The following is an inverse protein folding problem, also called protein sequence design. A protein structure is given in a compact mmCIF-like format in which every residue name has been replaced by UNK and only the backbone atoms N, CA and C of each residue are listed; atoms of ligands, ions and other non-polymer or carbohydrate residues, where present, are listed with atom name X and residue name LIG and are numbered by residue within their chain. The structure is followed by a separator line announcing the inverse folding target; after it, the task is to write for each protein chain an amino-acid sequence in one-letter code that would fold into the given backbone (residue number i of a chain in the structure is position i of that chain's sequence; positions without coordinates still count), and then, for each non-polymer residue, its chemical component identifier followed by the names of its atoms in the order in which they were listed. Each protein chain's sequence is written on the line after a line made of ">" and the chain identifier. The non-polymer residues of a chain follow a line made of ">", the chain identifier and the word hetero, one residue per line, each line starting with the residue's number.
data_IF_013090900222
#
_entry.id   IF_013090900222
#
_cell.length_a   1.000
_cell.length_b   1.000
_cell.length_c   1.000
_cell.angle_alpha   90.00
_cell.angle_beta   90.00
_cell.angle_gamma   90.00
#
_symmetry.space_group_name_H-M   'P 1'
#
loop_
_entity.id
_entity.type
_entity.pdbx_description
1 polymer ?
#
# COMPACT_ATOMS: atom_id res chain seq x y z
N UNK A 1 -0.85 -30.58 -14.76
CA UNK A 1 -2.21 -30.33 -13.74
C UNK A 1 -1.37 -30.63 -12.72
N UNK A 2 -2.14 -30.18 -11.44
CA UNK A 2 -1.21 -30.04 -10.40
C UNK A 2 -1.40 -31.59 -9.56
N UNK A 3 -0.37 -32.00 -8.97
CA UNK A 3 -0.22 -33.72 -8.17
C UNK A 3 -1.70 -33.38 -7.08
N UNK A 4 -1.82 -34.89 -7.09
CA UNK A 4 -3.11 -35.07 -6.44
C UNK A 4 -2.85 -34.77 -5.01
N UNK A 5 -1.70 -34.69 -4.70
CA UNK A 5 -1.63 -34.69 -3.09
C UNK A 5 -2.08 -32.94 -2.52
N UNK A 6 -2.24 -32.02 -3.50
CA UNK A 6 -2.99 -30.99 -3.37
C UNK A 6 -4.36 -30.76 -3.36
N UNK A 7 -5.19 -32.04 -3.74
CA UNK A 7 -6.12 -32.01 -4.25
C UNK A 7 -7.49 -31.71 -2.72
N UNK A 8 -6.88 -31.49 -1.96
CA UNK A 8 -8.06 -31.14 -0.69
C UNK A 8 -7.17 -29.77 -0.09
N UNK A 9 -6.86 -28.55 -1.13
CA UNK A 9 -6.45 -27.27 -1.41
C UNK A 9 -7.23 -26.88 -2.64
N UNK A 10 -6.95 -27.64 -3.75
CA UNK A 10 -7.50 -27.27 -5.01
C UNK A 10 -9.12 -27.45 -5.06
N UNK A 11 -9.86 -28.54 -4.10
CA UNK A 11 -11.12 -28.57 -4.31
C UNK A 11 -12.18 -27.77 -3.19
N UNK A 12 -11.04 -26.83 -2.94
CA UNK A 12 -11.52 -25.39 -1.93
C UNK A 12 -11.59 -23.85 -3.34
N UNK A 13 -10.99 -23.81 -3.83
CA UNK A 13 -10.56 -23.03 -5.02
C UNK A 13 -11.29 -23.21 -5.61
N UNK A 14 -11.60 -21.91 -6.08
CA UNK A 14 -13.14 -21.86 -7.57
C UNK A 14 -11.90 -22.43 -8.96
N UNK A 15 -12.59 -23.01 -10.09
CA UNK A 15 -12.01 -23.13 -10.78
C UNK A 15 -11.04 -22.38 -11.76
N UNK A 16 -11.68 -21.03 -11.80
CA UNK A 16 -10.52 -19.47 -12.30
C UNK A 16 -9.31 -19.86 -11.38
N UNK A 17 -9.38 -19.46 -10.08
CA UNK A 17 -8.29 -19.07 -9.28
C UNK A 17 -7.29 -20.57 -9.43
N UNK A 18 -7.98 -21.55 -9.77
CA UNK A 18 -6.84 -22.65 -9.61
C UNK A 18 -6.26 -22.92 -10.79
N UNK A 19 -6.95 -22.42 -11.94
CA UNK A 19 -5.91 -21.89 -13.23
C UNK A 19 -5.19 -20.53 -13.60
N UNK A 20 -5.57 -19.91 -12.61
CA UNK A 20 -4.50 -18.55 -12.37
C UNK A 20 -3.55 -18.58 -11.89
N UNK A 21 -3.76 -19.62 -10.76
CA UNK A 21 -2.75 -20.34 -9.47
C UNK A 21 -1.65 -20.86 -10.49
N UNK A 22 -2.33 -22.08 -11.37
CA UNK A 22 -1.23 -22.52 -12.42
C UNK A 22 -0.56 -21.91 -13.08
N UNK A 23 -0.72 -20.79 -13.57
CA UNK A 23 -0.34 -19.69 -14.72
C UNK A 23 0.46 -19.20 -14.30
N UNK A 24 0.28 -18.58 -12.84
CA UNK A 24 1.10 -17.93 -12.45
C UNK A 24 2.47 -18.91 -11.62
N UNK A 25 2.32 -20.25 -11.53
CA UNK A 25 3.65 -20.33 -11.79
C UNK A 25 4.81 -20.96 -12.71
N UNK A 26 4.13 -21.51 -13.78
CA UNK A 26 4.50 -21.65 -15.01
C UNK A 26 4.91 -20.07 -15.58
N UNK A 27 4.48 -19.03 -15.70
CA UNK A 27 4.78 -17.78 -16.13
C UNK A 27 5.14 -16.72 -15.17
N UNK A 28 5.78 -17.04 -13.69
CA UNK A 28 6.37 -16.27 -13.37
C UNK A 28 7.51 -15.37 -13.87
N UNK A 29 7.89 -13.93 -14.19
CA UNK A 29 9.09 -13.81 -14.65
C UNK A 29 10.26 -13.51 -14.04
N UNK A 30 10.46 -13.84 -12.50
CA UNK A 30 11.35 -14.08 -11.52
C UNK A 30 11.89 -15.70 -11.44
N UNK A 31 10.74 -16.64 -11.60
CA UNK A 31 11.54 -17.92 -11.71
C UNK A 31 10.14 -18.64 -11.78
N UNK A 32 10.14 -18.73 -12.83
CA UNK A 32 9.02 -19.96 -13.65
C UNK A 32 9.62 -21.24 -12.80
N UNK A 33 8.35 -22.10 -12.35
CA UNK A 33 8.51 -23.37 -11.34
C UNK A 33 8.25 -24.27 -12.82
N UNK A 34 8.76 -24.94 -13.39
CA UNK A 34 8.83 -26.26 -14.49
C UNK A 34 7.60 -26.91 -14.26
N UNK A 35 7.55 -27.24 -15.07
CA UNK A 35 5.54 -28.30 -15.18
C UNK A 35 5.45 -29.61 -14.32
N UNK A 36 7.17 -30.32 -14.30
CA UNK A 36 7.58 -31.54 -13.79
C UNK A 36 7.18 -31.01 -12.15
N UNK A 37 7.83 -30.16 -11.92
CA UNK A 37 7.89 -29.75 -10.24
C UNK A 37 6.58 -29.19 -9.62
N UNK A 38 5.85 -28.95 -10.92
CA UNK A 38 4.15 -28.57 -10.61
C UNK A 38 3.37 -29.92 -10.34
N UNK A 39 3.70 -30.78 -11.22
CA UNK A 39 2.89 -32.23 -11.44
C UNK A 39 3.75 -33.35 -10.40
N UNK A 40 4.80 -32.74 -9.52
CA UNK A 40 5.55 -33.39 -8.59
C UNK A 40 4.98 -32.67 -7.22
N UNK A 41 5.29 -33.56 -5.93
CA UNK A 41 5.25 -33.48 -4.58
C UNK A 41 6.50 -32.07 -4.00
N UNK A 42 6.18 -30.46 -4.06
CA UNK A 42 6.77 -29.73 -3.32
C UNK A 42 5.83 -28.89 -2.58
N UNK A 43 7.12 -28.99 -1.19
CA UNK A 43 6.46 -28.44 -0.08
C UNK A 43 6.19 -26.45 -0.61
N UNK A 44 7.04 -25.73 -1.34
CA UNK A 44 6.87 -24.75 -1.74
C UNK A 44 5.88 -24.47 -2.94
N UNK A 45 5.21 -25.56 -3.55
CA UNK A 45 3.54 -25.54 -4.18
C UNK A 45 2.58 -25.41 -3.45
N UNK A 46 3.10 -26.54 -2.52
CA UNK A 46 1.73 -26.18 -1.65
C UNK A 46 1.35 -25.33 -0.52
N UNK A 47 2.75 -24.50 -0.31
CA UNK A 47 2.66 -23.74 0.79
C UNK A 47 1.96 -21.91 -0.13
N UNK A 48 2.46 -22.11 -1.30
CA UNK A 48 1.81 -21.39 -2.53
C UNK A 48 0.31 -21.34 -2.55
N UNK A 49 -0.24 -22.67 -2.82
CA UNK A 49 -1.66 -22.71 -3.10
C UNK A 49 -2.47 -22.78 -1.56
N UNK A 50 -1.83 -22.70 -0.46
CA UNK A 50 -2.60 -22.41 0.93
C UNK A 50 -2.60 -21.09 1.17
N UNK A 51 -1.55 -20.56 0.70
CA UNK A 51 -1.22 -18.69 0.71
C UNK A 51 -2.73 -18.52 -0.19
N UNK A 52 -2.98 -19.10 -1.46
CA UNK A 52 -3.88 -18.76 -2.33
C UNK A 52 -5.38 -18.99 -1.64
N UNK A 53 -5.41 -20.14 -1.05
CA UNK A 53 -6.42 -20.23 -0.46
C UNK A 53 -6.97 -19.30 0.91
N UNK A 54 -6.19 -19.15 1.71
CA UNK A 54 -6.08 -18.50 2.72
C UNK A 54 -6.53 -16.54 2.50
N UNK A 55 -6.20 -16.20 1.44
CA UNK A 55 -6.87 -14.94 0.87
C UNK A 55 -8.46 -14.90 0.15
N UNK A 56 -8.13 -16.38 -0.65
CA UNK A 56 -9.81 -16.51 -1.00
C UNK A 56 -10.75 -16.50 -0.10
N UNK A 57 -10.38 -17.58 1.26
CA UNK A 57 -11.15 -17.37 2.18
C UNK A 57 -11.77 -15.99 3.22
N UNK A 58 -10.26 -15.27 3.10
CA UNK A 58 -10.29 -13.76 4.12
C UNK A 58 -11.61 -13.01 2.60
N UNK A 59 -11.56 -12.83 2.20
CA UNK A 59 -12.42 -12.54 0.73
C UNK A 59 -13.35 -12.45 1.18
N UNK A 60 -14.05 -13.89 1.16
CA UNK A 60 -14.83 -14.36 1.37
C UNK A 60 -15.85 -13.81 2.60
N UNK A 61 -14.86 -14.14 4.19
CA UNK A 61 -15.38 -13.73 5.33
C UNK A 61 -15.35 -11.76 5.27
N UNK A 62 -14.44 -11.32 4.36
CA UNK A 62 -15.15 -10.25 4.77
C UNK A 62 -16.42 -9.44 3.72
N UNK A 63 -16.71 -10.25 2.67
CA UNK A 63 -17.98 -10.10 2.19
C UNK A 63 -19.43 -10.48 2.73
N UNK A 64 -19.28 -11.22 3.66
CA UNK A 64 -19.96 -11.87 4.68
C UNK A 64 -19.85 -10.86 5.78
N UNK A 65 -19.26 -10.36 6.44
CA UNK A 65 -19.36 -9.62 7.45
C UNK A 65 -19.99 -7.90 6.69
N UNK A 66 -19.65 -7.82 5.82
CA UNK A 66 -19.85 -6.29 5.30
C UNK A 66 -21.53 -6.77 4.88
N UNK A 67 -22.03 -7.58 4.56
CA UNK A 67 -23.75 -8.17 4.39
C UNK A 67 -24.56 -8.17 5.63
N UNK A 68 -23.56 -8.76 6.86
CA UNK A 68 -24.27 -8.53 7.92
C UNK A 68 -24.40 -7.05 8.35
N UNK A 69 -23.29 -6.53 8.31
CA UNK A 69 -23.70 -5.30 8.92
C UNK A 69 -24.75 -4.09 8.33
N UNK A 70 -24.65 -4.68 6.70
CA UNK A 70 -25.50 -3.60 5.54
C UNK A 70 -26.96 -4.36 6.32
N UNK A 71 -26.95 -5.70 6.73
CA UNK A 71 -28.63 -5.84 7.09
C UNK A 71 -29.02 -5.39 8.74
N UNK A 72 -27.57 -5.33 9.52
CA UNK A 72 -28.20 -4.55 10.41
C UNK A 72 -28.48 -3.26 10.69
N UNK A 73 -27.47 -2.77 9.37
CA UNK A 73 -27.56 -0.84 9.68
C UNK A 73 -28.73 -0.58 8.31
N UNK A 74 -29.58 -1.78 7.56
CA UNK A 74 -31.02 -1.62 6.93
C UNK A 74 -32.15 -1.72 8.04
N UNK A 75 -31.95 -2.10 9.14
CA UNK A 75 -32.87 -1.62 10.20
C UNK A 75 -32.75 -0.64 10.75
N UNK A 76 -31.91 0.24 10.92
CA UNK A 76 -31.38 1.38 11.90
C UNK A 76 -31.04 2.82 11.03
N UNK A 77 -31.78 2.70 9.66
CA UNK A 77 -31.48 4.32 8.91
C UNK A 77 -33.24 4.07 8.19
N UNK A 78 -34.49 4.47 8.98
CA UNK A 78 -34.35 6.05 8.89
C UNK A 78 -35.15 6.67 9.91
N UNK A 79 -34.33 7.63 10.63
CA UNK A 79 -35.47 8.40 11.46
C UNK A 79 -36.74 8.69 9.98
N UNK A 80 -37.86 8.32 10.73
CA UNK A 80 -39.10 9.58 9.70
C UNK A 80 -38.40 11.11 9.93
N UNK A 81 -38.19 11.43 9.26
CA UNK A 81 -37.98 12.97 9.02
C UNK A 81 -39.56 13.88 8.55
N UNK A 82 -39.87 14.10 10.07
CA UNK A 82 -40.96 14.73 10.18
C UNK A 82 -41.24 16.10 9.49
N UNK A 83 -40.70 16.60 8.50
CA UNK A 83 -39.87 18.10 8.02
C UNK A 83 -40.33 17.78 6.23
N UNK A 84 -41.60 17.59 5.91
CA UNK A 84 -42.11 18.31 4.80
C UNK A 84 -42.86 19.63 5.42
N UNK A 85 -42.52 20.61 4.46
CA UNK A 85 -43.82 22.26 4.60
C UNK A 85 -45.00 21.22 3.65
N UNK A 86 -45.55 21.32 4.87
CA UNK A 86 -47.10 21.20 3.95
C UNK A 86 -47.55 21.95 2.54
N UNK A 87 -47.46 21.44 1.61
CA UNK A 87 -47.38 21.47 0.36
C UNK A 87 -49.00 21.50 0.24
N UNK A 88 -50.23 22.19 -0.75
CA UNK A 88 -51.63 22.07 -0.36
C UNK A 88 -52.29 20.79 -1.53
N UNK A 89 -52.59 20.28 -0.74
CA UNK A 89 -53.68 18.67 -0.95
C UNK A 89 -54.30 19.13 -2.11
N UNK A 90 -53.63 18.91 -3.41
CA UNK A 90 -54.61 18.97 -4.51
C UNK A 90 -54.81 17.77 -4.77
N UNK A 91 -56.49 17.58 -4.76
CA UNK A 91 -57.29 16.19 -5.07
C UNK A 91 -57.10 15.96 -6.26
N UNK A 92 -55.74 15.31 -6.69
CA UNK A 92 -56.10 14.80 -8.46
C UNK A 92 -56.68 13.73 -8.26
N UNK A 93 -57.73 13.65 -8.85
CA UNK A 93 -58.35 12.55 -9.40
C UNK A 93 -57.59 11.32 -10.38
N UNK A 94 -57.95 9.99 -9.89
CA UNK A 94 -57.67 8.77 -10.82
C UNK A 94 -57.74 9.34 -12.35
N UNK A 95 -56.75 9.94 -12.96
CA UNK A 95 -56.69 9.56 -14.50
C UNK A 95 -55.54 8.72 -14.85
N UNK A 96 -56.01 7.52 -15.05
CA UNK A 96 -54.67 6.71 -15.57
C UNK A 96 -53.86 7.46 -16.90
N UNK A 97 -52.79 6.87 -16.89
CA UNK A 97 -51.57 7.13 -18.18
C UNK A 97 -50.64 8.39 -17.74
N UNK A 98 -49.84 7.81 -18.11
CA UNK A 98 -48.37 8.52 -17.84
C UNK A 98 -47.42 8.70 -16.42
N UNK A 99 -46.87 7.48 -16.19
CA UNK A 99 -45.81 7.69 -15.42
C UNK A 99 -44.59 8.86 -16.08
N UNK A 100 -44.39 9.68 -15.15
CA UNK A 100 -43.18 11.20 -15.79
C UNK A 100 -42.35 10.44 -15.05
N UNK A 101 -41.77 9.84 -16.08
CA UNK A 101 -40.47 9.20 -16.12
C UNK A 101 -39.46 10.64 -15.62
N UNK A 102 -39.84 10.42 -14.19
CA UNK A 102 -38.52 10.88 -13.73
C UNK A 102 -37.09 9.88 -13.95
N UNK A 103 -36.16 9.54 -15.45
CA UNK A 103 -35.75 8.71 -15.35
C UNK A 103 -33.95 9.69 -14.70
N UNK A 104 -34.19 9.59 -13.63
CA UNK A 104 -33.11 9.80 -13.11
C UNK A 104 -32.00 9.06 -13.37
N UNK A 105 -31.01 9.22 -14.23
CA UNK A 105 -29.74 8.53 -15.25
C UNK A 105 -29.08 7.91 -13.49
N UNK A 106 -28.95 7.17 -13.04
CA UNK A 106 -28.89 6.43 -11.87
C UNK A 106 -27.09 6.24 -11.95
N UNK A 107 -27.04 6.02 -13.10
CA UNK A 107 -25.54 6.09 -13.33
C UNK A 107 -24.45 7.41 -13.83
N UNK A 108 -25.16 8.76 -13.53
CA UNK A 108 -24.51 9.65 -14.23
C UNK A 108 -24.64 10.71 -12.39
N UNK A 109 -24.88 10.24 -11.58
CA UNK A 109 -24.88 10.47 -10.54
C UNK A 109 -24.22 9.57 -9.41
N UNK A 110 -24.16 8.29 -9.63
CA UNK A 110 -23.47 7.78 -9.20
C UNK A 110 -21.68 7.80 -9.99
N UNK A 111 -21.63 7.99 -10.82
CA UNK A 111 -19.98 8.56 -11.36
C UNK A 111 -20.21 10.09 -10.73
N UNK A 112 -20.67 10.92 -10.33
CA UNK A 112 -20.68 12.06 -9.71
C UNK A 112 -20.44 11.87 -8.06
N UNK A 113 -21.03 11.20 -7.88
CA UNK A 113 -20.25 10.62 -6.32
C UNK A 113 -19.44 10.28 -6.37
N UNK A 114 -18.95 8.66 -6.96
CA UNK A 114 -17.16 8.38 -7.21
C UNK A 114 -16.04 9.31 -7.49
N UNK A 115 -16.56 10.72 -8.47
CA UNK A 115 -15.48 11.13 -8.95
C UNK A 115 -15.28 12.06 -7.55
N UNK A 116 -16.29 12.74 -6.78
CA UNK A 116 -15.89 13.51 -5.88
C UNK A 116 -15.14 12.51 -4.47
N UNK A 117 -16.08 11.50 -4.09
CA UNK A 117 -14.71 10.89 -3.13
C UNK A 117 -13.28 10.74 -3.78
N UNK A 118 -12.95 10.21 -5.42
CA UNK A 118 -11.90 10.16 -5.72
C UNK A 118 -10.98 11.20 -5.49
N UNK A 119 -11.55 12.50 -6.35
CA UNK A 119 -10.82 13.75 -5.47
C UNK A 119 -10.24 14.20 -3.99
N UNK A 120 -11.55 13.64 -3.63
CA UNK A 120 -11.14 14.23 -1.80
C UNK A 120 -10.23 12.92 -1.37
N UNK A 121 -10.21 11.43 -1.59
CA UNK A 121 -9.24 10.68 -1.26
C UNK A 121 -7.95 11.09 -2.11
N UNK A 122 -7.90 11.71 -3.18
CA UNK A 122 -6.25 11.83 -3.84
C UNK A 122 -5.61 13.13 -2.80
N UNK A 123 -6.51 14.39 -2.38
CA UNK A 123 -6.00 14.89 -1.46
C UNK A 123 -5.90 14.70 -0.45
N UNK A 124 -6.33 13.27 -0.06
CA UNK A 124 -5.65 13.32 1.47
C UNK A 124 -4.60 12.52 1.51
N UNK A 125 -4.44 11.78 0.68
CA UNK A 125 -3.07 10.61 0.23
C UNK A 125 -1.63 11.74 -0.16
N UNK A 126 -2.39 12.81 -1.17
CA UNK A 126 -1.10 13.97 -0.95
C UNK A 126 -0.76 14.75 0.05
N UNK A 127 -1.81 15.24 0.86
CA UNK A 127 -1.87 15.44 2.32
C UNK A 127 -0.92 14.83 3.48
N UNK A 128 -1.31 13.38 3.26
CA UNK A 128 -0.44 12.48 3.90
C UNK A 128 0.95 12.56 3.65
N UNK A 129 1.48 12.22 2.64
CA UNK A 129 2.72 11.87 1.79
C UNK A 129 3.15 13.21 1.91
N UNK A 130 2.76 14.17 1.69
CA UNK A 130 3.76 15.92 2.46
C UNK A 130 4.13 15.85 3.85
N UNK A 131 3.08 15.47 4.76
CA UNK A 131 3.33 15.27 5.89
C UNK A 131 4.03 14.84 6.58
N UNK A 132 4.20 13.29 6.16
CA UNK A 132 4.75 11.96 6.41
C UNK A 132 6.22 12.05 5.68
N UNK A 133 6.50 11.94 4.21
CA UNK A 133 7.61 12.18 3.72
C UNK A 133 8.26 13.18 3.37
N UNK A 134 7.70 14.36 3.17
CA UNK A 134 8.49 15.70 3.39
C UNK A 134 9.83 15.89 4.48
N UNK A 135 8.73 15.65 5.82
CA UNK A 135 9.68 15.66 6.70
C UNK A 135 10.47 15.03 6.66
N UNK A 136 10.33 13.76 6.27
CA UNK A 136 11.26 12.26 6.40
C UNK A 136 12.62 12.80 5.57
N UNK A 137 12.27 13.41 4.61
CA UNK A 137 13.35 13.90 3.69
C UNK A 137 14.16 14.59 4.23
N UNK A 138 13.69 15.93 4.45
CA UNK A 138 14.11 16.89 5.34
C UNK A 138 15.26 16.64 6.45
N UNK A 139 14.78 15.73 7.24
CA UNK A 139 15.87 15.32 8.34
C UNK A 139 16.86 14.43 7.86
N UNK A 140 16.64 13.84 7.39
CA UNK A 140 17.87 12.95 6.21
C UNK A 140 18.72 13.84 5.80
N UNK A 141 18.27 15.19 5.29
CA UNK A 141 19.17 16.22 4.34
C UNK A 141 19.80 16.79 5.52
N UNK A 142 19.01 17.00 6.43
CA UNK A 142 19.72 17.90 7.40
C UNK A 142 21.08 17.05 8.38
N UNK A 143 20.53 16.06 8.26
CA UNK A 143 21.83 15.15 8.95
C UNK A 143 22.74 14.88 8.46
N UNK A 144 22.83 15.00 6.92
CA UNK A 144 23.98 14.78 5.88
C UNK A 144 24.31 16.07 5.41
N UNK A 145 23.86 17.24 5.75
CA UNK A 145 24.80 18.22 5.99
C UNK A 145 25.38 18.50 6.73
N UNK A 146 24.68 17.98 8.06
CA UNK A 146 25.37 18.01 9.38
C UNK A 146 26.89 17.68 9.32
N UNK A 147 26.71 16.27 9.17
CA UNK A 147 27.97 15.21 8.94
C UNK A 147 28.68 15.58 7.93
N UNK A 148 28.47 15.94 6.79
CA UNK A 148 29.17 16.81 5.91
C UNK A 148 30.18 17.91 6.51
N UNK A 149 29.48 18.80 7.28
CA UNK A 149 30.10 20.04 7.67
C UNK A 149 31.26 19.55 8.98
N UNK A 150 30.89 18.62 9.75
CA UNK A 150 31.49 18.39 10.96
C UNK A 150 32.68 17.67 10.36
N UNK A 151 32.50 16.55 9.19
CA UNK A 151 33.53 16.19 8.36
C UNK A 151 34.75 16.51 7.94
N UNK A 152 34.13 18.20 7.43
CA UNK A 152 34.99 19.46 6.44
C UNK A 152 36.03 19.91 7.82
N UNK A 153 35.31 19.98 9.34
CA UNK A 153 36.11 20.75 10.36
C UNK A 153 37.12 19.85 10.31
N UNK A 154 36.95 18.91 10.61
CA UNK A 154 37.93 17.53 12.01
C UNK A 154 39.08 17.27 10.16
N UNK A 155 38.61 17.10 8.89
CA UNK A 155 39.79 17.47 7.42
C UNK A 155 40.80 18.50 8.12
N UNK A 156 40.33 19.63 8.08
CA UNK A 156 40.97 20.83 8.55
C UNK A 156 41.78 20.55 9.98
N UNK A 157 41.28 19.87 10.96
CA UNK A 157 42.28 20.29 11.93
C UNK A 157 43.12 18.69 11.98
N UNK A 158 42.64 17.71 11.27
CA UNK A 158 43.82 16.79 10.70
C UNK A 158 45.02 17.29 9.75
N UNK A 159 44.68 18.56 9.33
CA UNK A 159 45.86 18.80 8.27
C UNK A 159 46.59 19.60 9.00
N UNK A 160 46.15 20.62 10.48
CA UNK A 160 46.69 21.31 11.33
C UNK A 160 48.02 20.81 11.99
N UNK A 161 47.15 19.32 12.57
CA UNK A 161 47.65 18.40 13.39
C UNK A 161 48.87 17.70 12.78
N UNK A 162 48.74 17.56 11.36
CA UNK A 162 49.79 16.87 10.52
C UNK A 162 51.20 17.82 10.39
N UNK A 163 50.74 19.20 10.43
CA UNK A 163 51.77 20.31 10.22
C UNK A 163 52.56 20.45 11.27
N UNK A 164 51.95 20.58 12.79
CA UNK A 164 52.74 20.45 14.30
C UNK A 164 53.27 19.36 14.10
N UNK A 165 52.63 17.75 13.71
CA UNK A 165 53.76 16.90 13.74
C UNK A 165 55.02 16.65 12.63
N UNK A 166 54.69 17.17 12.23
CA UNK A 166 56.19 17.62 10.96
C UNK A 166 57.11 18.08 11.66
N UNK A 167 56.44 19.71 12.33
CA UNK A 167 57.75 20.21 12.92
C UNK A 167 58.40 19.38 14.04
N UNK A 168 57.48 19.14 14.99
CA UNK A 168 58.13 18.28 16.56
C UNK A 168 59.15 17.44 15.65
N UNK A 169 59.14 15.93 14.43
CA UNK A 169 60.03 15.64 13.76
C UNK A 169 61.01 16.13 13.43
N UNK A 170 61.24 17.06 12.98
CA UNK A 170 61.89 18.05 12.57
C UNK A 170 63.27 18.65 13.85
N UNK A 171 62.27 19.19 14.43
CA UNK A 171 62.96 19.96 15.83
C UNK A 171 63.82 18.74 16.49
N UNK A 172 62.83 17.44 16.55
CA UNK A 172 63.49 16.24 17.47
C UNK A 172 65.05 15.20 16.08
N UNK A 173 64.66 15.64 15.18
CA UNK A 173 65.62 15.43 14.20
C UNK A 173 67.48 16.15 14.39
N UNK A 174 67.28 17.98 14.52
CA UNK A 174 67.67 18.55 14.93
C UNK A 174 68.59 18.50 16.42
N UNK A 175 67.66 18.34 17.46
CA UNK A 175 68.13 17.59 18.43
C UNK A 175 69.08 16.19 18.35
N UNK A 176 68.69 15.32 17.94
CA UNK A 176 69.44 14.33 17.58
C UNK A 176 70.56 14.35 17.51
N UNK A 177 71.05 14.95 16.54
CA UNK A 177 72.09 15.53 15.38
C UNK A 177 73.09 16.40 16.44
N UNK A 178 72.33 16.93 17.52
CA UNK A 178 73.35 18.28 18.01
C UNK A 178 73.60 17.22 19.45
N UNK A 179 73.19 15.99 19.46
CA UNK A 179 73.89 15.03 20.87
C UNK A 179 74.80 14.47 20.54
N UNK A 180 75.43 14.27 19.21
CA UNK A 180 75.70 12.83 18.69
C UNK A 180 77.48 13.49 18.48
N UNK A 181 77.76 15.12 18.65
CA UNK A 181 78.88 15.63 18.85
C UNK A 181 79.55 15.82 20.31
#
# INVERSE_FOLDING_TARGET
>A
MFHSDYKHIIDRLPESLVKRAYQGLLNHSKNPVPLEMISGKSGRIELYLRHKLEVYENSLNRKRKNMVQEKVLRSRSWPECNVFPASPAIYVTDNGTQSINITCDHEEENNRQVMNELKVFRQHLLDYNKRTFEKFMQDIEREYRERVTANKRLRCEIEDLKMQLLEAEKELASMKSNSSH
#
